data_IF_267528274680
#
_entry.id   IF_267528274680
#
_cell.length_a   1.000
_cell.length_b   1.000
_cell.length_c   1.000
_cell.angle_alpha   90.00
_cell.angle_beta   90.00
_cell.angle_gamma   90.00
#
_symmetry.space_group_name_H-M   'P 1'
#
loop_
_entity.id
_entity.type
_entity.pdbx_description
1 polymer ?
#
# COMPACT_ATOMS: atom_id res chain seq x y z
N UNK A 1 -7.46 15.74 -13.61
CA UNK A 1 -7.32 14.39 -13.97
C UNK A 1 -7.83 13.80 -13.02
N UNK A 2 -8.71 12.67 -13.62
CA UNK A 2 -9.24 12.46 -12.35
C UNK A 2 -9.14 10.52 -12.21
N UNK A 3 -9.19 9.68 -11.13
CA UNK A 3 -9.35 8.27 -11.04
C UNK A 3 -9.71 7.75 -12.94
N UNK A 4 -10.83 8.07 -13.12
CA UNK A 4 -11.22 7.75 -14.54
C UNK A 4 -10.47 7.53 -15.83
N UNK A 5 -9.29 8.38 -15.77
CA UNK A 5 -8.39 8.95 -16.52
C UNK A 5 -6.94 8.37 -16.81
N UNK A 6 -6.88 7.21 -15.26
CA UNK A 6 -5.80 6.86 -14.86
C UNK A 6 -5.96 5.10 -15.36
N UNK A 7 -4.86 5.06 -15.97
CA UNK A 7 -4.19 3.67 -16.30
C UNK A 7 -3.63 2.43 -15.45
N UNK A 8 -4.02 1.32 -15.25
CA UNK A 8 -3.28 0.12 -14.48
C UNK A 8 -2.28 -0.69 -15.42
N UNK A 9 -1.52 -0.84 -15.34
CA UNK A 9 -0.30 -1.15 -16.04
C UNK A 9 0.57 -2.44 -15.31
N UNK A 10 0.52 -3.29 -15.66
CA UNK A 10 1.77 -4.19 -15.07
C UNK A 10 2.95 -4.48 -15.94
N UNK A 11 4.06 -4.71 -15.55
CA UNK A 11 5.04 -5.60 -15.79
C UNK A 11 6.08 -6.11 -15.43
N UNK A 12 7.91 -6.30 -16.05
CA UNK A 12 8.58 -7.64 -14.85
C UNK A 12 9.58 -6.67 -15.15
N UNK A 13 9.76 -6.91 -13.84
CA UNK A 13 11.41 -5.68 -14.00
C UNK A 13 12.25 -6.93 -13.91
N UNK A 14 13.45 -6.72 -15.11
CA UNK A 14 14.31 -7.31 -15.27
C UNK A 14 15.86 -6.72 -15.33
N UNK A 15 16.34 -7.13 -14.53
CA UNK A 15 18.32 -6.23 -14.53
C UNK A 15 17.99 -4.79 -14.76
N UNK A 16 16.96 -4.41 -13.46
CA UNK A 16 16.73 -2.84 -13.06
C UNK A 16 16.08 -1.76 -14.21
N UNK A 17 15.12 -2.86 -15.15
CA UNK A 17 14.34 -2.76 -16.39
C UNK A 17 13.08 -3.02 -16.33
N UNK A 18 11.70 -2.77 -16.38
CA UNK A 18 10.51 -2.90 -16.64
C UNK A 18 10.48 -3.22 -17.77
N UNK A 19 10.11 -4.35 -18.30
CA UNK A 19 10.17 -5.15 -19.68
C UNK A 19 8.45 -5.78 -19.55
N UNK A 20 7.99 -6.36 -20.43
CA UNK A 20 6.97 -6.97 -20.76
C UNK A 20 5.83 -6.38 -20.22
N UNK A 21 5.82 -5.00 -20.72
CA UNK A 21 5.11 -3.96 -20.23
C UNK A 21 3.26 -4.31 -20.98
N UNK A 22 2.29 -3.84 -20.25
CA UNK A 22 0.47 -4.59 -20.54
C UNK A 22 0.33 -3.50 -19.72
N UNK A 23 -0.71 -2.82 -20.20
CA UNK A 23 -2.20 -1.76 -20.05
C UNK A 23 -3.36 -2.91 -19.55
N UNK A 24 -3.60 -3.10 -18.45
CA UNK A 24 -4.88 -4.14 -17.63
C UNK A 24 -6.06 -2.80 -18.26
N UNK A 25 -5.89 -1.80 -18.47
CA UNK A 25 -7.29 -0.95 -18.14
C UNK A 25 -6.89 0.55 -17.40
N UNK A 26 -8.35 1.07 -17.92
CA UNK A 26 -8.39 2.60 -17.33
C UNK A 26 -9.38 2.47 -16.41
N UNK A 27 -9.24 3.76 -15.62
CA UNK A 27 -9.79 3.97 -14.56
C UNK A 27 -9.84 3.05 -13.36
N UNK A 28 -7.99 3.28 -13.11
CA UNK A 28 -7.87 2.01 -12.33
C UNK A 28 -6.88 2.92 -11.74
N UNK A 29 -6.50 2.57 -10.17
CA UNK A 29 -5.19 4.07 -9.83
C UNK A 29 -4.90 3.74 -8.58
N UNK A 30 -3.96 3.54 -8.10
CA UNK A 30 -2.98 3.27 -6.76
C UNK A 30 -3.17 2.14 -6.94
N UNK A 31 -2.65 1.32 -7.53
CA UNK A 31 -2.64 -0.35 -7.41
C UNK A 31 -1.82 -0.67 -6.59
N UNK A 32 -1.70 -1.60 -5.59
CA UNK A 32 -0.85 -2.79 -5.00
C UNK A 32 -1.00 -4.22 -5.50
N UNK A 33 -0.14 -4.99 -5.10
CA UNK A 33 -0.16 -6.41 -5.43
C UNK A 33 0.67 -7.12 -5.19
N UNK A 34 0.29 -9.01 -5.38
CA UNK A 34 2.06 -9.57 -5.25
C UNK A 34 1.60 -11.04 -5.64
N UNK A 35 1.99 -11.62 -6.02
CA UNK A 35 1.88 -13.08 -6.38
C UNK A 35 1.65 -13.91 -5.53
N UNK A 36 0.53 -14.74 -6.00
CA UNK A 36 -0.08 -16.05 -4.98
C UNK A 36 -0.28 -17.31 -6.24
N UNK A 37 0.45 -18.56 -5.93
CA UNK A 37 0.24 -19.86 -6.69
C UNK A 37 0.53 -19.43 -8.10
N UNK A 38 1.18 -18.20 -8.52
CA UNK A 38 1.68 -18.02 -10.14
C UNK A 38 0.58 -16.74 -10.68
N UNK A 39 -0.80 -16.45 -10.22
CA UNK A 39 -1.34 -15.72 -10.29
C UNK A 39 -1.22 -14.14 -9.47
N UNK A 40 -1.20 -12.65 -10.28
CA UNK A 40 -1.30 -11.98 -10.20
C UNK A 40 -2.45 -11.20 -9.09
N UNK A 41 -2.08 -10.73 -8.26
CA UNK A 41 -4.04 -10.25 -7.01
C UNK A 41 -2.82 -8.79 -7.08
N UNK A 42 -4.02 -8.49 -7.39
CA UNK A 42 -3.53 -6.88 -7.95
C UNK A 42 -5.04 -6.20 -6.96
N UNK A 43 -5.01 -5.33 -5.81
CA UNK A 43 -5.66 -4.29 -4.75
C UNK A 43 -5.66 -3.01 -5.24
N UNK A 44 -6.75 -2.29 -6.31
CA UNK A 44 -6.48 -1.35 -6.77
C UNK A 44 -7.56 -0.15 -6.32
N UNK A 45 -7.78 1.06 -6.78
CA UNK A 45 -9.41 1.55 -6.48
C UNK A 45 -9.89 1.70 -8.02
N UNK A 46 -11.29 1.58 -8.08
CA UNK A 46 -12.10 1.74 -9.56
C UNK A 46 -12.36 3.00 -9.14
N UNK A 47 -12.52 3.58 -10.53
CA UNK A 47 -13.16 5.12 -10.86
C UNK A 47 -14.89 4.64 -10.95
N UNK A 48 -15.26 3.74 -11.13
CA UNK A 48 -16.75 3.20 -11.09
C UNK A 48 -17.70 3.96 -10.01
N UNK A 49 -17.18 3.42 -8.88
CA UNK A 49 -17.66 3.58 -7.78
C UNK A 49 -16.65 3.85 -6.72
N UNK A 50 -15.42 4.55 -6.58
CA UNK A 50 -14.63 4.98 -5.96
C UNK A 50 -14.14 3.93 -4.25
N UNK A 51 -14.37 2.61 -4.70
CA UNK A 51 -14.03 1.84 -3.88
C UNK A 51 -12.62 1.10 -4.19
N UNK A 52 -12.19 -0.22 -3.03
CA UNK A 52 -10.99 -0.72 -3.68
C UNK A 52 -10.98 -2.22 -3.78
N UNK A 53 -10.92 -2.75 -5.24
CA UNK A 53 -11.14 -3.75 -5.41
C UNK A 53 -10.13 -5.13 -5.58
N UNK A 54 -10.86 -5.60 -5.25
CA UNK A 54 -9.94 -7.02 -5.88
C UNK A 54 -9.80 -7.58 -7.13
N UNK A 55 -8.63 -7.76 -7.94
CA UNK A 55 -8.53 -8.09 -9.16
C UNK A 55 -7.71 -9.62 -9.09
N UNK A 56 -7.57 -10.24 -9.93
CA UNK A 56 -6.49 -11.15 -10.82
C UNK A 56 -5.60 -10.93 -12.11
N UNK A 57 -4.51 -11.18 -12.32
CA UNK A 57 -3.98 -11.56 -13.61
C UNK A 57 -3.24 -12.75 -13.83
N UNK A 58 -4.05 -13.31 -14.86
CA UNK A 58 -3.26 -14.77 -14.99
C UNK A 58 -3.89 -14.97 -16.66
N UNK A 59 -2.74 -15.32 -17.31
CA UNK A 59 -3.28 -15.99 -18.37
C UNK A 59 -3.12 -14.87 -20.07
N UNK A 60 -2.76 -14.06 -19.24
CA UNK A 60 -2.98 -11.88 -20.26
C UNK A 60 -4.58 -11.85 -20.35
N UNK A 61 -5.00 -12.23 -18.97
CA UNK A 61 -6.53 -11.66 -18.41
C UNK A 61 -6.80 -11.28 -17.29
N UNK A 62 -6.96 -9.86 -17.22
CA UNK A 62 -6.94 -9.27 -16.24
C UNK A 62 -8.40 -9.36 -15.94
N UNK A 63 -9.36 -10.01 -14.30
CA UNK A 63 -10.03 -9.94 -14.07
C UNK A 63 -10.37 -9.38 -12.86
N UNK A 64 -11.53 -8.37 -12.86
CA UNK A 64 -12.27 -7.53 -11.70
C UNK A 64 -13.18 -8.14 -10.82
N UNK A 65 -12.58 -8.70 -9.37
CA UNK A 65 -13.58 -9.76 -8.63
C UNK A 65 -14.83 -8.52 -7.69
N UNK A 66 -14.36 -7.62 -8.13
CA UNK A 66 -15.39 -6.78 -7.34
C UNK A 66 -14.67 -6.04 -5.98
N UNK A 67 -15.52 -5.24 -5.26
CA UNK A 67 -15.01 -4.68 -4.07
C UNK A 67 -14.67 -4.99 -2.85
N UNK A 68 -13.86 -4.85 -1.86
CA UNK A 68 -13.53 -6.05 -1.11
C UNK A 68 -14.12 -5.67 0.14
N UNK A 69 -14.40 -6.45 1.02
CA UNK A 69 -15.34 -5.91 2.03
C UNK A 69 -14.20 -6.05 3.58
N UNK A 70 -14.80 -5.33 4.54
CA UNK A 70 -14.29 -4.91 5.57
C UNK A 70 -15.07 -5.00 6.70
N UNK A 71 -14.95 -5.74 7.77
CA UNK A 71 -16.01 -6.49 8.94
C UNK A 71 -17.88 -6.60 8.10
N UNK A 72 -17.26 -7.28 7.30
CA UNK A 72 -18.89 -7.45 6.03
C UNK A 72 -19.19 -6.35 5.44
N UNK A 73 -18.98 -5.04 5.63
CA UNK A 73 -19.48 -3.96 4.88
C UNK A 73 -18.16 -3.50 3.22
N UNK A 74 -18.52 -2.94 2.51
CA UNK A 74 -17.83 -2.72 1.42
C UNK A 74 -16.80 -1.44 2.11
N UNK A 75 -15.59 -1.66 1.77
CA UNK A 75 -14.43 -1.08 2.42
C UNK A 75 -14.57 0.58 1.25
N UNK A 76 -14.61 1.74 2.28
CA UNK A 76 -14.90 3.09 1.65
C UNK A 76 -13.19 4.00 2.00
N UNK A 77 -12.64 2.98 2.63
CA UNK A 77 -11.00 3.80 3.55
C UNK A 77 -10.88 4.61 2.17
N UNK A 78 -9.79 5.58 2.73
CA UNK A 78 -8.71 6.11 1.84
C UNK A 78 -8.00 5.41 1.38
N UNK A 79 -7.64 6.25 -0.14
CA UNK A 79 -6.49 5.55 -1.24
C UNK A 79 -5.35 5.53 -0.85
N UNK A 80 -4.79 4.46 -1.65
CA UNK A 80 -3.04 4.12 -1.75
C UNK A 80 -3.53 2.92 -0.66
N UNK A 81 -3.78 1.90 -0.81
CA UNK A 81 -3.58 0.52 -0.35
C UNK A 81 -2.27 -0.14 -0.13
N UNK A 82 -1.76 -0.85 1.07
CA UNK A 82 -0.28 -1.16 1.04
C UNK A 82 -0.91 -2.68 1.17
N UNK A 83 -0.17 -4.00 0.62
CA UNK A 83 -0.81 -5.10 0.58
C UNK A 83 -0.05 -6.01 0.69
N UNK A 84 0.42 -7.05 2.02
CA UNK A 84 1.61 -7.44 2.09
C UNK A 84 1.10 -9.09 2.28
N UNK A 85 2.13 -10.04 2.49
CA UNK A 85 2.02 -11.38 3.79
C UNK A 85 2.63 -11.12 4.47
N UNK A 86 1.54 -11.51 5.68
CA UNK A 86 1.77 -11.71 7.18
C UNK A 86 2.47 -13.49 7.43
N UNK A 87 2.56 -13.27 7.88
CA UNK A 87 3.62 -14.74 9.18
C UNK A 87 3.27 -16.07 9.10
N UNK A 88 2.08 -15.68 9.38
CA UNK A 88 1.21 -17.13 8.90
C UNK A 88 0.47 -17.39 7.31
N UNK A 89 1.18 -16.52 6.60
CA UNK A 89 0.59 -16.55 5.21
C UNK A 89 -0.45 -16.02 4.95
N UNK A 90 -1.08 -15.45 6.10
CA UNK A 90 -2.72 -14.68 5.41
C UNK A 90 -2.13 -13.69 4.78
N UNK A 91 -3.15 -12.20 4.42
CA UNK A 91 -3.21 -11.14 3.33
C UNK A 91 -3.30 -10.31 5.01
N UNK A 92 -2.26 -9.40 4.75
CA UNK A 92 -2.33 -8.02 5.27
C UNK A 92 -2.60 -6.82 4.55
N UNK A 93 -3.42 -5.94 4.99
CA UNK A 93 -3.74 -4.98 4.16
C UNK A 93 -3.75 -3.46 4.95
N UNK A 94 -2.72 -2.75 4.93
CA UNK A 94 -2.20 -1.40 5.27
C UNK A 94 -3.26 -0.26 4.73
N UNK A 95 -4.29 0.35 5.55
CA UNK A 95 -4.72 1.88 4.57
C UNK A 95 -5.07 2.58 6.23
N UNK A 96 -5.41 3.68 5.76
CA UNK A 96 -6.34 4.71 6.26
C UNK A 96 -7.48 4.26 6.43
N UNK A 97 -8.55 4.05 7.74
CA UNK A 97 -9.46 3.93 8.32
C UNK A 97 -10.70 5.27 8.39
N UNK A 98 -10.58 5.48 7.60
CA UNK A 98 -11.41 7.03 7.75
C UNK A 98 -12.38 7.21 6.08
N UNK A 99 -13.47 7.31 6.36
CA UNK A 99 -14.57 7.56 5.46
C UNK A 99 -13.94 8.91 4.73
N UNK A 100 -14.42 9.11 3.32
CA UNK A 100 -14.04 10.81 3.22
C UNK A 100 -15.28 11.73 4.09
N UNK A 101 -15.24 11.73 5.22
CA UNK A 101 -15.90 12.52 5.98
C UNK A 101 -15.67 13.96 5.89
N UNK A 102 -15.90 14.84 5.35
CA UNK A 102 -15.44 16.46 5.35
C UNK A 102 -15.17 17.21 6.68
N UNK A 103 -13.96 17.11 6.45
CA UNK A 103 -13.10 18.21 7.99
C UNK A 103 -12.91 17.37 8.38
N UNK A 104 -12.67 15.87 8.63
CA UNK A 104 -11.75 15.19 9.43
C UNK A 104 -10.12 15.03 8.56
N UNK A 105 -8.93 15.02 9.38
CA UNK A 105 -7.65 14.57 8.63
C UNK A 105 -8.03 13.24 8.70
N UNK A 106 -6.65 13.12 7.12
CA UNK A 106 -6.72 11.37 7.63
C UNK A 106 -6.14 10.35 8.71
N UNK A 107 -6.24 9.56 8.88
CA UNK A 107 -5.93 8.39 9.82
C UNK A 107 -7.11 8.26 10.96
N UNK A 108 -6.79 6.79 11.24
CA UNK A 108 -5.80 6.43 11.87
C UNK A 108 -5.27 5.39 10.47
N UNK A 109 -3.94 4.89 10.69
CA UNK A 109 -3.69 3.51 9.37
C UNK A 109 -4.11 2.60 10.82
N UNK A 110 -5.27 1.75 10.01
CA UNK A 110 -5.25 0.45 10.17
C UNK A 110 -4.60 -0.85 9.81
N UNK A 111 -4.28 -1.80 10.33
CA UNK A 111 -4.05 -3.35 9.53
C UNK A 111 -5.22 -4.18 9.62
N UNK A 112 -5.33 -4.16 8.42
CA UNK A 112 -6.54 -5.37 7.96
C UNK A 112 -5.97 -6.85 7.44
N UNK A 113 -6.91 -8.19 7.99
CA UNK A 113 -6.60 -9.28 7.50
C UNK A 113 -7.56 -9.92 6.96
N UNK A 114 -7.04 -10.83 5.73
CA UNK A 114 -7.99 -11.69 4.62
C UNK A 114 -6.96 -13.21 4.89
N UNK A 115 -7.66 -14.02 4.41
CA UNK A 115 -6.86 -15.38 4.01
C UNK A 115 -7.68 -15.66 2.47
N UNK A 116 -8.59 -14.75 1.63
CA UNK A 116 -8.81 -15.05 0.79
C UNK A 116 -8.42 -13.58 -0.41
N UNK A 117 -8.20 -12.46 0.20
CA UNK A 117 -7.92 -11.35 -0.31
C UNK A 117 -9.42 -10.13 -0.54
N UNK A 118 -10.27 -11.20 -0.21
CA UNK A 118 -11.66 -10.37 -0.89
C UNK A 118 -12.78 -9.98 0.53
N UNK A 119 -12.52 -11.02 1.91
CA UNK A 119 -12.99 -10.34 3.18
C UNK A 119 -12.19 -9.91 3.86
N UNK A 120 -12.22 -9.15 4.66
CA UNK A 120 -11.00 -8.80 5.24
C UNK A 120 -11.42 -8.46 6.94
N UNK A 121 -11.07 -8.22 7.82
CA UNK A 121 -11.15 -7.93 9.33
C UNK A 121 -10.10 -7.13 9.45
N UNK A 122 -11.13 -5.97 10.46
CA UNK A 122 -9.84 -5.12 11.18
C UNK A 122 -9.12 -5.72 12.16
N UNK A 123 -8.02 -5.71 12.08
CA UNK A 123 -7.05 -6.37 13.22
C UNK A 123 -6.26 -5.69 14.37
N UNK A 124 -5.83 -4.58 14.18
CA UNK A 124 -5.84 -3.72 14.84
C UNK A 124 -5.01 -2.15 14.23
N UNK A 125 -4.77 -1.26 14.85
CA UNK A 125 -4.53 0.28 14.77
C UNK A 125 -3.18 -0.13 14.15
N UNK A 126 -2.25 0.38 13.54
CA UNK A 126 -0.95 0.43 13.75
C UNK A 126 -0.67 1.73 13.83
N UNK A 127 -1.15 3.09 13.80
CA UNK A 127 -0.97 4.07 13.91
C UNK A 127 -2.34 5.18 14.16
N UNK A 128 -2.35 5.38 15.57
CA UNK A 128 -3.79 6.31 15.70
C UNK A 128 -3.09 7.88 16.13
N UNK A 129 -2.67 8.00 14.59
CA UNK A 129 -1.94 9.56 14.41
C UNK A 129 -3.35 10.25 13.45
N UNK A 130 -3.65 11.61 13.67
CA UNK A 130 -4.51 11.85 12.30
C UNK A 130 -3.41 12.54 11.76
N UNK A 131 -3.83 13.34 10.27
CA UNK A 131 -2.65 14.02 9.24
C UNK A 131 -2.07 13.04 8.64
N UNK A 132 -1.82 12.00 9.11
CA UNK A 132 -1.20 10.64 8.16
C UNK A 132 -1.99 9.64 6.85
N UNK A 133 -1.18 9.57 6.00
CA UNK A 133 -1.51 8.71 5.24
C UNK A 133 -0.62 8.11 4.23
N UNK A 134 -1.12 7.75 2.94
CA UNK A 134 -0.47 6.34 2.09
C UNK A 134 0.62 5.84 2.82
N UNK A 135 0.42 4.91 3.82
CA UNK A 135 1.01 3.76 4.14
C UNK A 135 1.97 2.56 3.46
N UNK A 136 3.11 2.41 3.74
CA UNK A 136 4.17 1.12 3.08
C UNK A 136 4.39 0.71 4.56
N UNK A 137 4.26 -0.93 4.29
CA UNK A 137 5.28 -1.57 5.08
C UNK A 137 5.92 -2.77 4.91
N UNK A 138 6.53 -2.88 5.57
CA UNK A 138 7.27 -4.20 6.14
C UNK A 138 7.42 -4.92 6.83
N UNK A 139 6.92 -6.30 6.26
CA UNK A 139 6.86 -7.09 7.83
C UNK A 139 7.95 -7.86 8.45
N UNK A 140 8.32 -7.71 9.29
CA UNK A 140 9.84 -8.56 9.68
C UNK A 140 9.63 -8.66 11.16
N UNK A 141 10.55 -8.99 12.25
CA UNK A 141 10.57 -9.11 13.45
C UNK A 141 10.03 -8.22 14.34
N UNK A 142 10.87 -6.54 14.02
CA UNK A 142 10.51 -5.30 14.02
C UNK A 142 9.95 -5.20 12.26
N UNK A 143 8.46 -4.62 12.13
CA UNK A 143 7.82 -4.02 10.98
C UNK A 143 8.42 -2.68 10.89
N UNK A 144 9.09 -2.01 9.51
CA UNK A 144 9.11 -0.72 9.61
C UNK A 144 7.74 -0.25 8.67
N UNK A 145 6.98 0.74 9.15
CA UNK A 145 6.60 1.84 8.37
C UNK A 145 6.81 3.07 8.17
N UNK A 146 6.22 3.25 6.90
CA UNK A 146 6.49 4.87 6.11
C UNK A 146 5.13 5.36 6.08
N UNK A 147 4.53 6.36 6.54
CA UNK A 147 3.41 6.99 6.26
C UNK A 147 4.23 8.34 5.77
N UNK A 148 2.33 9.38 4.77
CA UNK A 148 3.01 10.48 4.18
C UNK A 148 2.29 11.28 5.52
N UNK A 149 2.90 12.63 5.25
CA UNK A 149 2.17 13.52 6.33
C UNK A 149 1.48 14.31 5.61
N UNK A 150 0.26 14.82 6.20
CA UNK A 150 -0.71 15.23 5.21
C UNK A 150 -0.50 16.79 4.70
N UNK A 151 -0.82 17.39 3.82
CA UNK A 151 -0.33 19.21 3.34
C UNK A 151 0.97 18.90 3.41
N UNK A 152 2.16 18.10 3.59
CA UNK A 152 3.45 18.17 3.83
C UNK A 152 4.48 17.23 2.65
N UNK A 153 5.58 17.96 2.34
CA UNK A 153 6.44 17.04 1.61
C UNK A 153 7.59 16.47 2.32
N UNK A 154 6.87 15.43 3.28
CA UNK A 154 7.59 14.55 4.55
C UNK A 154 7.01 13.85 4.59
N UNK A 155 7.90 12.26 4.64
CA UNK A 155 7.30 11.01 4.96
C UNK A 155 7.75 10.46 6.48
N UNK A 156 6.96 10.57 7.42
CA UNK A 156 7.86 9.94 8.35
C UNK A 156 7.98 7.92 9.03
N UNK A 157 8.53 7.51 9.11
CA UNK A 157 9.64 5.92 9.57
C UNK A 157 9.36 5.57 10.66
N UNK A 158 8.81 4.93 10.72
CA UNK A 158 8.25 4.24 12.04
C UNK A 158 8.86 2.46 11.67
N UNK A 159 9.47 2.09 13.27
CA UNK A 159 9.71 0.66 13.79
C UNK A 159 8.75 0.64 15.05
N UNK A 160 8.78 -0.97 14.76
CA UNK A 160 7.88 -1.61 16.10
C UNK A 160 7.38 -2.48 15.82
N UNK A 161 6.10 -3.16 16.42
CA UNK A 161 5.86 -4.32 16.48
C UNK A 161 3.63 -3.80 16.17
N UNK A 162 3.05 -4.63 15.23
CA UNK A 162 1.73 -4.36 15.79
C UNK A 162 1.15 -4.46 17.48
N UNK A 163 1.70 -5.32 18.15
CA UNK A 163 1.65 -5.56 19.79
C UNK A 163 2.00 -4.48 20.45
N UNK A 164 3.23 -3.86 19.89
CA UNK A 164 4.24 -3.27 20.73
C UNK A 164 4.15 -2.22 20.65
N UNK A 165 3.31 -1.55 19.22
CA UNK A 165 3.62 -0.04 18.78
C UNK A 165 4.57 0.40 18.21
N UNK A 166 4.65 1.67 17.44
CA UNK A 166 5.33 1.85 16.46
C UNK A 166 6.34 3.64 16.94
N UNK A 167 7.66 3.05 16.99
CA UNK A 167 8.32 4.84 17.47
C UNK A 167 8.41 5.36 16.34
N UNK A 168 8.90 6.83 16.00
CA UNK A 168 9.43 6.98 14.65
C UNK A 168 10.25 7.64 15.16
N UNK A 169 11.44 6.80 13.71
CA UNK A 169 12.91 6.52 13.85
C UNK A 169 13.66 7.80 13.00
N UNK A 170 12.68 8.14 11.79
CA UNK A 170 13.04 9.12 11.11
C UNK A 170 11.87 9.80 10.28
N UNK A 171 12.42 11.20 9.83
CA UNK A 171 11.82 11.87 8.49
C UNK A 171 12.22 12.26 7.24
N UNK A 172 11.82 11.71 6.34
CA UNK A 172 12.57 12.26 5.11
C UNK A 172 11.68 13.40 4.50
N UNK A 173 12.32 13.93 3.22
CA UNK A 173 11.49 14.71 2.40
C UNK A 173 11.17 13.65 1.16
N UNK A 174 9.86 14.21 0.55
CA UNK A 174 8.79 13.02 -0.28
C UNK A 174 7.41 13.13 -0.25
N UNK A 175 6.60 12.43 -0.84
CA UNK A 175 5.42 11.64 -0.71
C UNK A 175 4.98 10.61 -1.31
N UNK A 176 3.89 9.72 -0.72
CA UNK A 176 3.57 8.88 -1.52
C UNK A 176 4.98 7.63 -1.32
N UNK A 177 4.52 7.43 0.01
CA UNK A 177 6.21 5.78 0.08
C UNK A 177 5.71 4.87 -0.15
N UNK A 178 6.90 3.83 -1.05
CA UNK A 178 6.82 2.74 -1.20
C UNK A 178 8.28 1.61 -0.71
N UNK A 179 8.11 0.95 -0.16
CA UNK A 179 8.96 0.40 0.46
C UNK A 179 9.67 -1.39 0.19
N UNK A 180 10.39 -1.45 -0.43
CA UNK A 180 10.81 -2.76 -0.45
C UNK A 180 11.76 -3.50 -0.08
N UNK A 181 11.59 -4.75 0.56
CA UNK A 181 13.36 -5.34 1.28
C UNK A 181 13.55 -5.85 -0.34
N UNK A 182 14.51 -5.53 -0.49
CA UNK A 182 15.80 -5.83 -1.37
C UNK A 182 16.50 -7.52 -1.46
N UNK A 183 16.84 -7.91 -2.16
CA UNK A 183 17.54 -9.29 -2.19
C UNK A 183 18.55 -9.27 -1.22
N UNK A 184 19.22 -8.29 -1.28
CA UNK A 184 20.49 -8.98 -0.05
C UNK A 184 20.37 -7.77 1.37
N UNK A 185 19.03 -7.72 1.20
CA UNK A 185 17.69 -7.66 3.43
C UNK A 185 18.36 -6.20 3.39
N UNK A 186 18.28 -5.25 2.40
CA UNK A 186 18.28 -3.61 2.58
C UNK A 186 16.99 -3.47 2.19
N UNK A 187 16.46 -2.44 2.81
CA UNK A 187 15.12 -1.70 3.12
C UNK A 187 15.36 -0.42 1.67
N UNK A 188 14.55 -0.69 0.95
CA UNK A 188 14.42 0.43 -0.11
C UNK A 188 13.50 1.04 0.29
N UNK A 189 13.12 2.30 0.38
CA UNK A 189 12.19 3.74 0.38
C UNK A 189 12.43 4.46 -0.56
N UNK A 190 11.21 4.07 -1.46
CA UNK A 190 10.93 5.05 -2.96
C UNK A 190 10.06 6.16 -2.62
N UNK A 191 10.23 7.32 -2.38
CA UNK A 191 9.27 8.52 -2.55
C UNK A 191 9.00 9.70 -3.57
N UNK A 192 7.80 10.18 -4.02
CA UNK A 192 7.66 11.13 -4.74
C UNK A 192 8.61 12.04 -4.06
N UNK A 193 8.90 12.86 -5.25
CA UNK A 193 10.17 14.03 -4.97
C UNK A 193 9.75 15.40 -6.30
N UNK A 194 9.84 16.37 -6.45
CA UNK A 194 9.73 17.35 -7.63
C UNK A 194 10.01 17.07 -9.03
N UNK A 195 9.46 16.25 -9.56
CA UNK A 195 9.27 15.90 -11.04
C UNK A 195 10.20 14.82 -11.15
N UNK A 196 10.51 13.75 -9.98
CA UNK A 196 11.32 12.66 -9.85
C UNK A 196 11.08 11.79 -8.71
N UNK A 197 11.01 10.31 -8.63
CA UNK A 197 11.51 9.40 -7.87
C UNK A 197 12.53 9.86 -7.02
N UNK A 198 12.42 9.82 -5.62
CA UNK A 198 13.56 9.79 -4.88
C UNK A 198 13.91 8.30 -4.27
N UNK A 199 15.11 8.01 -4.02
CA UNK A 199 15.54 6.52 -3.00
C UNK A 199 15.84 6.67 -1.80
N UNK A 200 15.53 6.20 -0.75
CA UNK A 200 16.49 6.10 0.75
C UNK A 200 16.36 4.20 0.72
N UNK A 201 18.12 4.34 1.31
CA UNK A 201 17.85 2.63 1.84
C UNK A 201 18.56 2.96 3.32
N UNK A 202 18.30 1.88 3.94
CA UNK A 202 18.16 1.10 5.43
C UNK A 202 18.70 -0.63 5.60
N UNK A 203 19.39 -0.87 6.21
CA UNK A 203 19.35 -2.40 6.88
C UNK A 203 18.55 -2.55 7.71
N UNK A 204 18.05 -1.06 8.29
CA UNK A 204 17.29 -1.77 9.89
C UNK A 204 15.56 -1.07 9.87
N UNK A 205 15.50 -0.13 8.98
CA UNK A 205 14.19 0.91 9.14
C UNK A 205 14.66 2.29 10.00
N UNK A 206 15.62 2.01 10.36
CA UNK A 206 15.80 3.17 11.42
C UNK A 206 17.03 4.39 11.29
N UNK A 207 17.74 4.00 10.31
CA UNK A 207 18.18 4.54 9.59
C UNK A 207 18.47 4.69 8.34
N UNK A 208 18.17 5.84 7.47
CA UNK A 208 17.68 5.87 6.06
C UNK A 208 19.44 7.33 5.46
#
# INVERSE_FOLDING_TARGET
VGIADHELWIGRLVADQITDQQMLGSGWSVGDGFMIDGVAHIWAMNAADHVLHHATFTNDEFTDLGPISVDGEVFQGFIDPDVFRLPDGGIGLAAVNGMRVEGRQPGPVCLMRSDDGQNFEIAQVLLDESGVQDPAVIVGDEWVLAVKVANQETVKLLVGTPDGGFETTASVPGGDPDLVMETNGFIRLTVCGDGMLKTYISSEGRSW
#
